data_IF_001773358243
#
_entry.id   IF_001773358243
#
_cell.length_a   1.000
_cell.length_b   1.000
_cell.length_c   1.000
_cell.angle_alpha   90.00
_cell.angle_beta   90.00
_cell.angle_gamma   90.00
#
_symmetry.space_group_name_H-M   'P 1'
#
loop_
_entity.id
_entity.type
_entity.pdbx_description
1 polymer ?
#
# COMPACT_ATOMS: atom_id res chain seq x y z
N UNK A 1 26.98 -4.39 -26.50
CA UNK A 1 26.06 -5.94 -26.03
C UNK A 1 26.12 -5.98 -25.23
N UNK A 2 25.29 -6.09 -23.74
CA UNK A 2 24.60 -6.38 -22.56
C UNK A 2 24.81 -7.78 -21.95
N UNK A 3 24.90 -8.48 -22.75
CA UNK A 3 24.83 -10.09 -22.49
C UNK A 3 26.45 -11.02 -22.76
N UNK A 4 26.99 -11.72 -22.18
CA UNK A 4 28.24 -12.05 -22.71
C UNK A 4 27.69 -13.86 -22.00
N UNK A 5 28.01 -14.49 -23.15
CA UNK A 5 27.55 -15.84 -23.83
C UNK A 5 28.47 -16.64 -22.76
N UNK A 6 27.20 -17.76 -21.58
CA UNK A 6 27.60 -18.80 -20.70
C UNK A 6 27.58 -18.25 -19.21
N UNK A 7 27.80 -16.30 -19.26
CA UNK A 7 27.47 -16.18 -18.05
C UNK A 7 25.65 -15.69 -17.58
N UNK A 8 25.56 -15.44 -16.14
CA UNK A 8 24.13 -15.52 -15.96
C UNK A 8 24.09 -13.98 -16.17
N UNK A 9 22.41 -13.94 -15.88
CA UNK A 9 21.91 -12.24 -15.80
C UNK A 9 21.05 -12.15 -15.54
N UNK A 10 20.06 -10.75 -15.09
CA UNK A 10 19.59 -10.76 -14.95
C UNK A 10 18.46 -9.31 -15.58
N UNK A 11 17.67 -9.71 -16.18
CA UNK A 11 16.86 -8.93 -17.49
C UNK A 11 15.66 -8.35 -17.02
N UNK A 12 15.17 -7.32 -16.33
CA UNK A 12 14.11 -6.96 -15.98
C UNK A 12 13.41 -5.80 -16.96
N UNK A 13 12.25 -6.08 -17.26
CA UNK A 13 11.38 -4.97 -17.72
C UNK A 13 10.39 -4.20 -16.91
N UNK A 14 10.58 -2.76 -16.72
CA UNK A 14 10.26 -2.06 -16.02
C UNK A 14 8.94 -1.38 -17.08
N UNK A 15 7.48 -1.46 -16.85
CA UNK A 15 6.46 -0.74 -17.59
C UNK A 15 6.33 0.22 -16.96
N UNK A 16 6.15 1.46 -17.60
CA UNK A 16 6.15 2.87 -17.34
C UNK A 16 4.58 3.69 -18.08
N UNK A 17 4.07 4.25 -17.96
CA UNK A 17 3.34 5.22 -19.13
C UNK A 17 3.48 5.60 -20.26
N UNK A 18 4.62 5.47 -20.42
CA UNK A 18 4.87 6.29 -21.96
C UNK A 18 5.99 5.41 -22.31
N UNK A 19 6.49 3.92 -21.74
CA UNK A 19 8.19 3.38 -22.46
C UNK A 19 7.96 1.80 -21.37
N UNK A 20 8.81 1.38 -22.07
CA UNK A 20 9.82 0.03 -21.11
C UNK A 20 10.93 1.04 -21.00
N UNK A 21 11.55 0.68 -19.66
CA UNK A 21 12.49 0.35 -19.45
C UNK A 21 13.55 -0.83 -18.96
N UNK A 22 14.25 -0.99 -20.20
CA UNK A 22 14.74 -2.34 -20.04
C UNK A 22 16.13 -2.51 -19.03
N UNK A 23 16.22 -3.09 -18.71
CA UNK A 23 18.00 -2.58 -17.21
C UNK A 23 18.45 -4.22 -17.49
N UNK A 24 19.24 -4.53 -17.69
CA UNK A 24 20.23 -5.75 -17.58
C UNK A 24 21.59 -5.24 -16.23
N UNK A 25 21.24 -6.43 -15.20
CA UNK A 25 22.11 -6.75 -14.06
C UNK A 25 22.12 -5.76 -13.44
N UNK A 26 20.79 -5.12 -13.55
CA UNK A 26 20.72 -3.82 -12.68
C UNK A 26 20.96 -2.46 -13.39
N UNK A 27 21.38 -2.17 -14.77
CA UNK A 27 21.76 -1.08 -15.39
C UNK A 27 20.75 -0.86 -16.05
N UNK A 28 20.29 0.26 -16.65
CA UNK A 28 19.56 0.78 -17.56
C UNK A 28 20.36 0.46 -19.39
N UNK A 29 19.65 -0.02 -20.18
CA UNK A 29 20.35 -0.50 -21.56
C UNK A 29 19.32 0.18 -22.58
N UNK A 30 17.87 0.08 -22.00
CA UNK A 30 17.27 0.90 -23.21
C UNK A 30 15.58 1.04 -22.80
N UNK A 31 15.41 2.33 -23.57
CA UNK A 31 14.43 2.75 -23.52
C UNK A 31 13.31 2.74 -24.53
N UNK A 32 11.97 1.74 -24.38
CA UNK A 32 11.46 1.68 -25.74
C UNK A 32 9.87 2.16 -25.31
N UNK A 33 9.68 3.17 -25.93
CA UNK A 33 8.42 3.99 -26.16
C UNK A 33 7.54 2.76 -26.78
N UNK A 34 6.16 2.91 -26.25
CA UNK A 34 4.52 2.14 -26.12
C UNK A 34 4.23 2.36 -27.64
N UNK A 35 4.41 1.49 -29.00
CA UNK A 35 3.88 1.69 -30.17
C UNK A 35 2.50 1.28 -30.03
N UNK A 36 2.13 0.48 -29.31
CA UNK A 36 0.41 0.11 -29.13
C UNK A 36 0.27 -0.03 -27.64
N UNK A 37 -1.42 -0.15 -27.09
CA UNK A 37 -1.00 0.23 -25.62
C UNK A 37 -0.76 -0.85 -24.61
N UNK A 38 -0.09 -1.26 -23.49
CA UNK A 38 1.09 -2.21 -23.41
C UNK A 38 -0.33 -2.91 -22.30
N UNK A 39 -1.19 -2.11 -22.31
CA UNK A 39 -2.12 -3.38 -21.30
C UNK A 39 -2.71 -4.71 -22.24
N UNK A 40 -2.41 -4.21 -23.68
CA UNK A 40 -3.17 -5.57 -24.13
C UNK A 40 -1.73 -6.41 -24.34
N UNK A 41 -1.01 -6.42 -23.82
CA UNK A 41 -0.19 -7.47 -23.74
C UNK A 41 -0.50 -8.55 -22.56
N UNK A 42 -0.88 -9.62 -23.17
CA UNK A 42 -1.04 -10.99 -22.37
C UNK A 42 -0.04 -11.87 -21.96
N UNK A 43 0.80 -11.72 -23.05
CA UNK A 43 1.63 -13.03 -23.54
C UNK A 43 2.89 -12.74 -23.59
N UNK A 44 3.99 -13.35 -23.10
CA UNK A 44 5.34 -13.11 -22.85
C UNK A 44 5.97 -15.01 -23.59
N UNK A 45 6.79 -14.86 -24.59
CA UNK A 45 7.47 -15.56 -25.13
C UNK A 45 8.86 -15.29 -24.80
N UNK A 46 9.63 -16.44 -24.54
CA UNK A 46 11.11 -16.63 -24.72
C UNK A 46 11.79 -17.56 -25.34
N UNK A 47 12.40 -17.20 -26.37
CA UNK A 47 12.87 -18.36 -27.73
C UNK A 47 14.59 -18.00 -27.94
N UNK A 48 15.61 -19.01 -28.45
CA UNK A 48 16.40 -18.75 -28.60
C UNK A 48 17.61 -19.36 -27.41
N UNK A 49 19.09 -19.25 -28.07
CA UNK A 49 19.87 -19.51 -27.14
C UNK A 49 20.28 -19.07 -25.61
N UNK A 50 19.20 -19.41 -24.82
CA UNK A 50 18.83 -19.11 -23.31
C UNK A 50 18.37 -19.82 -22.48
N UNK A 51 18.92 -20.55 -21.28
CA UNK A 51 18.96 -21.29 -20.41
C UNK A 51 17.73 -19.94 -19.09
N UNK A 52 16.95 -20.38 -18.65
CA UNK A 52 16.16 -19.52 -17.57
C UNK A 52 16.18 -20.49 -16.43
N UNK A 53 16.29 -19.75 -15.09
CA UNK A 53 15.98 -20.02 -14.03
C UNK A 53 14.62 -19.87 -13.85
N UNK A 54 13.96 -18.71 -13.63
CA UNK A 54 12.76 -18.27 -13.33
C UNK A 54 12.32 -16.82 -13.95
N UNK A 55 11.11 -16.38 -14.14
CA UNK A 55 10.29 -15.26 -14.48
C UNK A 55 9.47 -14.89 -13.20
N UNK A 56 9.94 -13.66 -12.78
CA UNK A 56 8.84 -13.13 -11.84
C UNK A 56 8.16 -11.84 -12.52
N UNK A 57 6.93 -11.48 -12.06
CA UNK A 57 6.20 -10.36 -12.42
C UNK A 57 5.66 -9.30 -10.85
N UNK A 58 6.25 -8.20 -10.59
CA UNK A 58 6.11 -7.41 -9.49
C UNK A 58 5.43 -6.28 -9.63
N UNK A 59 4.15 -5.86 -8.77
CA UNK A 59 3.70 -4.47 -8.85
C UNK A 59 4.02 -3.97 -8.15
N UNK A 60 4.95 -3.00 -7.87
CA UNK A 60 5.48 -2.36 -7.05
C UNK A 60 4.29 -1.13 -6.77
N UNK A 61 3.00 -0.86 -7.45
CA UNK A 61 2.05 -0.01 -6.76
C UNK A 61 0.90 -0.44 -6.07
N UNK A 62 0.73 -1.81 -6.14
CA UNK A 62 0.05 -2.22 -4.89
C UNK A 62 0.20 -2.09 -3.77
N UNK A 63 -0.27 -1.18 -3.03
CA UNK A 63 -0.35 -0.59 -1.68
C UNK A 63 -0.62 -1.76 -0.79
N UNK A 64 -0.49 -2.36 -0.29
CA UNK A 64 -1.16 -3.07 0.92
C UNK A 64 -2.77 -2.93 0.90
N UNK A 65 -3.94 -3.83 0.60
CA UNK A 65 -5.27 -3.38 0.81
C UNK A 65 -5.22 -3.72 2.25
N UNK A 66 -5.34 -2.61 2.58
CA UNK A 66 -5.79 -2.48 4.21
C UNK A 66 -7.35 -3.02 4.22
N UNK A 67 -7.72 -3.96 5.00
CA UNK A 67 -9.46 -4.45 4.90
C UNK A 67 -9.90 -2.92 5.83
N UNK A 68 -10.74 -1.83 4.89
CA UNK A 68 -11.60 -0.95 5.48
C UNK A 68 -12.32 -1.90 6.48
N UNK A 69 -12.24 -1.95 7.75
CA UNK A 69 -13.31 -2.20 8.66
C UNK A 69 -13.91 -0.68 8.33
N UNK A 70 -15.22 -0.39 7.77
CA UNK A 70 -16.21 0.58 7.88
C UNK A 70 -16.75 0.51 9.65
N UNK A 71 -15.72 1.10 10.17
CA UNK A 71 -16.42 2.66 11.61
C UNK A 71 -17.00 3.10 11.13
N UNK A 72 -18.56 3.26 10.71
CA UNK A 72 -19.38 4.07 11.07
C UNK A 72 -19.10 4.71 11.80
N UNK A 73 -18.77 6.32 11.78
CA UNK A 73 -18.92 7.31 12.89
C UNK A 73 -20.32 7.34 13.11
N UNK A 74 -21.06 7.10 13.92
CA UNK A 74 -22.23 7.59 14.55
C UNK A 74 -21.96 9.21 15.47
N UNK A 75 -22.02 10.00 14.74
CA UNK A 75 -22.38 11.30 14.98
C UNK A 75 -22.91 12.19 13.87
N UNK A 76 -23.84 11.86 13.17
CA UNK A 76 -25.38 12.58 12.73
C UNK A 76 -25.22 13.78 13.93
N UNK A 77 -24.78 15.23 13.61
CA UNK A 77 -25.07 16.28 14.52
C UNK A 77 -26.81 16.44 14.02
N UNK A 78 -27.61 16.20 15.14
CA UNK A 78 -29.17 16.37 14.85
C UNK A 78 -29.55 17.92 14.60
N UNK A 79 -30.11 18.16 13.84
CA UNK A 79 -30.51 20.00 13.55
C UNK A 79 -31.55 19.99 14.09
N UNK A 80 -31.64 20.25 15.44
CA UNK A 80 -33.39 20.15 15.91
C UNK A 80 -33.63 21.84 15.70
N UNK A 81 -35.23 21.96 15.18
CA UNK A 81 -35.97 22.84 14.90
C UNK A 81 -35.96 23.72 16.21
N UNK A 82 -35.47 25.03 16.41
CA UNK A 82 -35.50 25.57 17.92
C UNK A 82 -37.13 26.07 18.39
N UNK A 83 -37.88 25.44 19.52
CA UNK A 83 -39.32 25.34 20.16
C UNK A 83 -39.15 26.34 20.95
N UNK A 84 -40.61 27.04 20.90
CA UNK A 84 -40.91 28.57 21.63
C UNK A 84 -41.10 28.12 23.61
N UNK A 85 -40.65 28.71 24.10
CA UNK A 85 -40.62 29.47 25.86
C UNK A 85 -41.84 29.06 26.27
N UNK A 86 -41.72 28.41 27.21
CA UNK A 86 -42.94 28.11 28.36
C UNK A 86 -42.80 27.37 29.26
N UNK A 87 -42.17 27.95 30.34
CA UNK A 87 -42.20 27.64 31.70
C UNK A 87 -42.09 26.86 32.38
N UNK A 88 -40.90 27.04 33.65
CA UNK A 88 -40.59 26.52 34.86
C UNK A 88 -40.88 25.45 35.31
N UNK A 89 -39.95 24.97 36.41
CA UNK A 89 -38.77 25.60 37.40
C UNK A 89 -37.38 24.41 38.01
N UNK A 90 -37.31 24.70 38.77
CA UNK A 90 -35.81 24.57 39.68
C UNK A 90 -35.45 23.12 40.68
N UNK A 91 -34.24 23.00 41.27
CA UNK A 91 -32.95 23.29 41.27
C UNK A 91 -32.19 21.70 41.35
N UNK A 92 -30.93 21.77 42.25
CA UNK A 92 -29.40 21.40 41.66
C UNK A 92 -28.77 20.32 41.99
N UNK A 93 -27.80 19.70 41.18
CA UNK A 93 -26.57 19.89 41.85
C UNK A 93 -25.20 19.25 41.17
N UNK A 94 -23.89 19.95 41.18
CA UNK A 94 -22.61 19.25 40.75
C UNK A 94 -22.51 18.47 40.14
N UNK A 95 -21.33 19.25 39.30
CA UNK A 95 -20.05 18.81 38.12
C UNK A 95 -18.97 18.60 38.80
N UNK A 96 -17.67 17.88 38.83
CA UNK A 96 -17.75 17.62 37.25
C UNK A 96 -16.56 15.89 37.58
N UNK A 97 -16.36 15.11 36.42
CA UNK A 97 -14.96 14.70 36.06
C UNK A 97 -15.21 13.54 35.10
N UNK A 98 -14.50 14.34 33.91
CA UNK A 98 -14.16 13.08 32.70
C UNK A 98 -12.97 12.45 33.20
N UNK A 99 -12.48 11.03 33.58
CA UNK A 99 -11.01 10.42 33.53
C UNK A 99 -11.13 10.34 32.19
N UNK A 100 -9.50 10.95 32.05
CA UNK A 100 -8.66 10.72 30.27
C UNK A 100 -8.04 8.87 30.84
N UNK A 101 -9.10 8.53 29.28
CA UNK A 101 -8.18 6.97 29.03
C UNK A 101 -6.38 7.04 28.91
N UNK A 102 -5.60 6.31 30.09
CA UNK A 102 -4.55 6.89 30.02
C UNK A 102 -3.87 6.09 29.23
N UNK A 103 -2.79 6.30 28.20
CA UNK A 103 -2.43 5.43 27.07
C UNK A 103 -1.14 4.77 28.28
N UNK A 104 -1.34 3.72 27.67
CA UNK A 104 0.38 3.10 28.34
C UNK A 104 0.67 2.09 27.52
N UNK A 105 2.07 2.31 27.08
CA UNK A 105 2.75 1.44 26.37
C UNK A 105 3.25 -0.29 26.53
N UNK A 106 3.54 -0.72 25.41
CA UNK A 106 4.04 -2.49 25.35
C UNK A 106 5.42 -2.26 25.23
N UNK A 107 5.87 -2.89 26.75
CA UNK A 107 7.28 -3.40 26.74
C UNK A 107 7.46 -4.92 26.60
N UNK A 108 8.48 -5.14 25.00
CA UNK A 108 8.51 -6.40 24.96
C UNK A 108 9.86 -6.89 25.27
N UNK A 109 9.72 -7.70 26.51
CA UNK A 109 10.94 -8.31 26.66
C UNK A 109 11.95 -9.38 26.07
N UNK A 110 12.93 -9.46 25.47
CA UNK A 110 13.42 -10.61 24.85
C UNK A 110 14.57 -11.34 25.90
N UNK A 111 14.55 -12.51 25.97
CA UNK A 111 15.22 -13.22 26.62
C UNK A 111 15.81 -14.66 25.30
N UNK A 112 17.30 -13.92 25.60
CA UNK A 112 18.00 -14.92 24.55
C UNK A 112 18.69 -15.47 26.01
N UNK A 113 18.84 -17.38 25.67
CA UNK A 113 19.19 -18.20 26.78
C UNK A 113 19.94 -18.98 25.93
N UNK A 114 20.97 -19.44 25.72
CA UNK A 114 21.99 -20.23 25.19
C UNK A 114 21.67 -21.62 26.05
N UNK A 115 21.74 -22.80 25.65
CA UNK A 115 22.03 -23.93 26.58
C UNK A 115 22.05 -25.01 25.27
#
# INVERSE_FOLDING_TARGET
>A
MPFQKGMPFDLCFLVQSSDFKVMVNGSLFVQYFHRVPFHRVDTISVNGSVQLSYISFQNPRAAPVQPAFSTVPFSQPVCFPPRPRGRRQKPPSVRPANPAPITQTVIHTVQSASG
#
